data_IF_324377108528
#
_entry.id   IF_324377108528
#
_cell.length_a   1.000
_cell.length_b   1.000
_cell.length_c   1.000
_cell.angle_alpha   90.00
_cell.angle_beta   90.00
_cell.angle_gamma   90.00
#
_symmetry.space_group_name_H-M   'P 1'
#
loop_
_entity.id
_entity.type
_entity.pdbx_description
1 polymer ?
#
# COMPACT_ATOMS: atom_id res chain seq x y z
N UNK A 1 -45.00 19.89 12.22
CA UNK A 1 -43.91 18.70 12.52
C UNK A 1 -42.93 17.93 11.43
N UNK A 2 -42.46 19.15 10.83
CA UNK A 2 -41.81 19.23 9.59
C UNK A 2 -40.15 19.40 9.71
N UNK A 3 -40.50 20.03 10.33
CA UNK A 3 -38.95 20.79 10.80
C UNK A 3 -37.98 19.85 11.83
N UNK A 4 -38.16 18.86 12.44
CA UNK A 4 -37.71 17.63 12.81
C UNK A 4 -36.74 16.17 11.98
N UNK A 5 -37.58 16.24 10.80
CA UNK A 5 -37.14 15.42 9.98
C UNK A 5 -36.83 15.95 8.99
N UNK A 6 -36.62 17.41 8.69
CA UNK A 6 -35.14 17.67 7.63
C UNK A 6 -33.88 17.92 8.27
N UNK A 7 -34.00 18.10 9.60
CA UNK A 7 -32.73 18.39 10.74
C UNK A 7 -32.15 16.78 10.29
N UNK A 8 -32.71 15.77 10.45
CA UNK A 8 -32.14 14.01 10.76
C UNK A 8 -31.72 13.81 9.24
N UNK A 9 -32.68 14.24 7.86
CA UNK A 9 -32.13 14.06 6.64
C UNK A 9 -30.79 14.83 6.29
N UNK A 10 -30.56 16.12 7.38
CA UNK A 10 -29.14 16.87 6.47
C UNK A 10 -27.77 16.18 7.42
N UNK A 11 -27.95 15.49 8.79
CA UNK A 11 -26.93 15.08 9.70
C UNK A 11 -26.56 13.64 8.59
N UNK A 12 -27.17 13.03 8.35
CA UNK A 12 -27.21 11.65 7.19
C UNK A 12 -26.82 11.98 6.16
N UNK A 13 -26.55 13.13 5.54
CA UNK A 13 -26.13 13.12 4.56
C UNK A 13 -24.75 13.59 4.29
N UNK A 14 -24.64 14.08 5.64
CA UNK A 14 -23.17 14.57 6.21
C UNK A 14 -22.00 13.07 6.51
N UNK A 15 -22.62 12.09 6.89
CA UNK A 15 -22.12 11.01 7.10
C UNK A 15 -21.50 9.96 6.14
N UNK A 16 -21.63 10.30 4.58
CA UNK A 16 -21.27 9.67 3.50
C UNK A 16 -19.84 10.55 2.87
N UNK A 17 -18.56 9.60 2.88
CA UNK A 17 -18.16 8.80 3.68
C UNK A 17 -16.51 9.17 3.88
N UNK A 18 -15.88 9.54 5.02
CA UNK A 18 -14.89 9.55 5.61
C UNK A 18 -13.74 8.50 4.85
N UNK A 19 -14.34 7.40 3.84
CA UNK A 19 -13.54 6.38 3.14
C UNK A 19 -13.49 6.39 2.37
N UNK A 20 -12.55 7.61 1.54
CA UNK A 20 -12.02 7.45 0.45
C UNK A 20 -10.49 8.35 0.37
N UNK A 21 -10.64 8.96 1.19
CA UNK A 21 -9.04 9.81 1.69
C UNK A 21 -7.84 8.26 1.91
N UNK A 22 -7.60 7.16 0.77
CA UNK A 22 -6.63 6.34 0.80
C UNK A 22 -5.45 7.20 0.75
N UNK A 23 -4.94 6.96 2.25
CA UNK A 23 -3.68 8.03 2.40
C UNK A 23 -2.82 7.21 2.60
N UNK A 24 -2.66 6.36 1.34
CA UNK A 24 -1.32 5.50 0.61
C UNK A 24 -1.16 6.44 -0.43
N UNK A 25 0.67 5.73 -0.67
CA UNK A 25 1.43 7.00 -1.38
C UNK A 25 0.54 6.83 -2.97
N UNK A 26 0.69 7.59 -3.97
CA UNK A 26 -0.10 8.01 -5.16
C UNK A 26 0.75 8.00 -5.98
N UNK A 27 2.39 8.72 -5.92
CA UNK A 27 3.28 8.48 -6.39
C UNK A 27 4.58 7.57 -5.97
N UNK A 28 5.07 7.13 -7.01
CA UNK A 28 6.72 6.68 -7.35
C UNK A 28 7.75 7.57 -5.62
N UNK A 29 7.61 8.69 -5.69
CA UNK A 29 8.26 9.16 -4.94
C UNK A 29 7.51 9.61 -3.26
N UNK A 30 6.52 9.23 -3.58
CA UNK A 30 5.46 9.58 -2.44
C UNK A 30 6.12 8.34 -1.69
N UNK A 31 5.72 7.13 -2.32
CA UNK A 31 6.43 5.54 -1.75
C UNK A 31 7.50 5.67 -1.32
N UNK A 32 8.40 6.11 -1.95
CA UNK A 32 9.84 5.74 -1.62
C UNK A 32 10.24 6.95 -0.12
N UNK A 33 9.65 8.09 -0.16
CA UNK A 33 9.77 8.86 1.20
C UNK A 33 9.11 8.08 2.20
N UNK A 34 8.18 7.61 1.79
CA UNK A 34 7.20 7.01 2.92
C UNK A 34 7.72 5.49 3.47
N UNK A 35 7.91 5.03 2.66
CA UNK A 35 7.97 3.36 2.97
C UNK A 35 9.67 3.27 3.09
N UNK A 36 10.29 3.43 1.95
CA UNK A 36 12.08 3.17 1.98
C UNK A 36 12.87 3.56 2.83
N UNK A 37 12.76 4.71 3.52
CA UNK A 37 13.25 5.32 4.88
C UNK A 37 12.93 4.66 6.22
N UNK A 38 11.43 4.11 6.25
CA UNK A 38 11.08 3.08 7.27
C UNK A 38 11.37 2.30 7.43
N UNK A 39 11.47 1.49 6.13
CA UNK A 39 11.98 -0.11 6.39
C UNK A 39 13.18 -0.01 7.71
N UNK A 40 13.37 -0.94 8.43
CA UNK A 40 14.57 -0.62 9.12
C UNK A 40 15.82 -1.55 8.85
N UNK A 41 14.91 -2.57 8.24
CA UNK A 41 16.70 -3.31 7.29
C UNK A 41 17.22 -3.04 5.89
N UNK A 42 18.35 -3.55 5.75
CA UNK A 42 18.84 -3.04 4.17
C UNK A 42 18.00 -3.97 3.07
N UNK A 43 18.02 -4.85 3.11
CA UNK A 43 17.17 -5.90 2.16
C UNK A 43 15.28 -5.28 1.62
N UNK A 44 14.96 -5.12 3.45
CA UNK A 44 13.79 -4.13 3.58
C UNK A 44 13.73 -3.08 2.53
N UNK A 45 15.00 -1.96 2.56
CA UNK A 45 14.44 -0.94 1.90
C UNK A 45 14.99 -1.04 0.34
N UNK A 46 16.01 -2.14 -0.07
CA UNK A 46 15.70 -2.48 -1.34
C UNK A 46 14.30 -3.04 -1.96
N UNK A 47 14.37 -3.86 -1.48
CA UNK A 47 12.69 -4.06 -1.63
C UNK A 47 11.52 -3.44 -1.83
N UNK A 48 11.51 -2.71 -0.65
CA UNK A 48 10.46 -1.18 -0.97
C UNK A 48 10.79 -0.12 -2.01
N UNK A 49 12.08 0.13 -1.95
CA UNK A 49 12.40 0.98 -3.20
C UNK A 49 11.57 0.04 -4.71
N UNK A 50 11.86 -1.27 -5.23
CA UNK A 50 11.54 -2.01 -5.96
C UNK A 50 9.95 -2.46 -6.08
N UNK A 51 9.33 -2.55 -4.97
CA UNK A 51 8.29 -2.79 -4.82
C UNK A 51 7.50 -1.28 -5.44
N UNK A 52 7.72 0.03 -5.04
CA UNK A 52 7.03 1.51 -5.40
C UNK A 52 7.23 1.80 -7.11
N UNK A 53 8.74 1.25 -7.32
CA UNK A 53 9.22 1.12 -9.09
C UNK A 53 7.56 0.60 -9.39
N UNK A 54 8.22 -0.81 -9.06
CA UNK A 54 6.83 -1.58 -9.91
C UNK A 54 5.48 -1.35 -9.89
N UNK A 55 4.68 -0.76 -8.84
CA UNK A 55 3.73 -0.46 -8.49
C UNK A 55 3.24 0.94 -9.05
N UNK A 56 4.22 2.00 -9.45
CA UNK A 56 3.88 3.30 -9.13
C UNK A 56 4.84 3.95 -11.40
N UNK A 57 5.59 3.18 -10.90
CA UNK A 57 6.59 3.80 -12.28
C UNK A 57 6.69 3.40 -13.58
N UNK A 58 7.19 1.79 -13.17
CA UNK A 58 7.27 1.22 -14.00
C UNK A 58 6.81 -0.31 -13.96
N UNK A 59 5.38 -0.53 -14.28
CA UNK A 59 5.20 -2.05 -13.83
C UNK A 59 5.07 -3.27 -15.09
N UNK A 60 6.24 -2.50 -16.32
CA UNK A 60 6.47 -3.63 -17.09
C UNK A 60 7.56 -4.01 -16.83
N UNK A 61 8.77 -3.28 -15.94
CA UNK A 61 10.21 -3.46 -15.87
C UNK A 61 9.98 -5.34 -15.86
N UNK A 62 11.37 -6.00 -15.85
CA UNK A 62 11.51 -7.46 -15.73
C UNK A 62 11.08 -7.73 -14.37
N UNK A 63 11.98 -6.94 -13.59
CA UNK A 63 11.89 -6.90 -12.06
C UNK A 63 10.36 -7.69 -11.41
N UNK A 64 9.44 -6.88 -12.46
CA UNK A 64 8.17 -6.40 -11.67
C UNK A 64 7.16 -7.71 -12.14
N UNK A 65 7.74 -8.40 -12.99
CA UNK A 65 6.51 -9.47 -13.95
C UNK A 65 5.96 -10.24 -12.92
N UNK A 66 6.99 -10.93 -11.72
CA UNK A 66 6.54 -11.80 -10.77
C UNK A 66 5.36 -11.57 -9.68
N UNK A 67 4.97 -9.84 -9.87
CA UNK A 67 4.33 -8.93 -8.86
C UNK A 67 3.21 -9.25 -9.80
N UNK A 68 1.71 -8.95 -8.50
CA UNK A 68 0.54 -8.57 -8.87
C UNK A 68 0.95 -7.64 -8.32
N UNK A 69 0.12 -6.62 -8.28
CA UNK A 69 -0.30 -5.07 -7.46
C UNK A 69 -0.79 -5.25 -5.90
N UNK A 70 -1.48 -6.36 -6.23
CA UNK A 70 -1.83 -6.52 -4.95
C UNK A 70 -1.06 -7.15 -3.96
N UNK A 71 -0.02 -8.22 -4.18
CA UNK A 71 1.15 -8.27 -4.11
C UNK A 71 1.96 -7.10 -3.36
N UNK A 72 2.53 -6.64 -4.65
CA UNK A 72 2.96 -5.27 -3.93
C UNK A 72 2.80 -4.17 -2.90
N UNK A 73 0.88 -3.94 -2.99
CA UNK A 73 0.22 -3.35 -1.60
C UNK A 73 0.50 -4.16 -0.71
N UNK A 74 1.08 -5.31 -0.66
CA UNK A 74 0.72 -6.31 0.72
C UNK A 74 2.37 -6.17 0.94
N UNK A 75 2.80 -6.12 0.24
CA UNK A 75 4.68 -5.68 0.49
C UNK A 75 4.92 -4.45 1.23
N UNK A 76 4.62 -3.26 0.50
CA UNK A 76 4.48 -2.02 1.20
C UNK A 76 3.87 -1.44 2.37
N UNK A 77 2.59 -2.59 2.89
CA UNK A 77 2.29 -2.35 4.10
C UNK A 77 2.88 -3.11 5.52
N UNK A 78 3.44 -4.69 4.75
CA UNK A 78 4.10 -5.24 5.80
C UNK A 78 5.74 -5.80 5.99
N UNK A 79 6.23 -4.70 5.03
CA UNK A 79 7.56 -5.11 5.17
C UNK A 79 8.26 -3.78 5.73
N UNK A 80 7.43 -2.64 6.42
CA UNK A 80 7.86 -1.92 7.11
C UNK A 80 8.44 -1.61 8.38
N UNK A 81 7.89 -2.51 9.42
CA UNK A 81 8.68 -2.44 10.50
C UNK A 81 9.94 -3.66 11.12
N UNK A 82 10.56 -4.12 9.49
CA UNK A 82 10.94 -5.46 9.68
C UNK A 82 12.36 -5.09 9.55
N UNK A 83 13.06 -5.84 10.95
CA UNK A 83 14.34 -5.10 11.36
C UNK A 83 15.15 -6.23 10.57
N UNK A 84 14.69 -7.59 10.10
CA UNK A 84 15.97 -8.45 9.63
C UNK A 84 15.73 -9.15 8.49
N UNK A 85 16.53 -8.93 7.68
CA UNK A 85 16.62 -9.36 6.23
C UNK A 85 15.71 -10.27 5.49
N UNK A 86 16.01 -11.74 6.97
CA UNK A 86 15.07 -12.88 6.66
C UNK A 86 13.56 -12.60 6.41
N UNK A 87 13.06 -12.06 7.37
CA UNK A 87 11.92 -11.46 7.60
C UNK A 87 11.13 -11.14 6.93
N UNK A 88 12.44 -9.71 5.98
CA UNK A 88 11.81 -8.84 4.37
C UNK A 88 11.48 -10.21 3.50
N UNK A 89 12.12 -11.46 3.29
CA UNK A 89 12.16 -12.16 2.38
C UNK A 89 10.65 -13.04 2.58
N UNK A 90 10.42 -13.04 3.88
CA UNK A 90 9.71 -13.93 4.63
C UNK A 90 8.12 -13.17 3.84
N UNK A 91 8.11 -11.92 4.26
CA UNK A 91 6.75 -10.94 3.71
C UNK A 91 6.36 -11.31 2.56
N UNK A 92 7.88 -10.52 1.33
CA UNK A 92 7.90 -10.52 0.08
C UNK A 92 7.14 -12.53 -0.37
N UNK A 93 7.68 -13.51 0.15
CA UNK A 93 7.06 -14.57 -0.25
C UNK A 93 5.54 -14.58 0.00
N UNK A 94 5.70 -14.61 1.30
CA UNK A 94 3.78 -14.64 1.56
C UNK A 94 3.27 -13.70 0.93
N UNK A 95 3.81 -12.62 0.82
CA UNK A 95 2.73 -11.73 0.10
C UNK A 95 2.41 -11.99 -1.79
N UNK A 96 3.41 -12.58 -1.96
CA UNK A 96 3.28 -13.38 -3.77
C UNK A 96 2.90 -14.37 -3.80
N UNK A 97 2.82 -15.27 -2.61
CA UNK A 97 2.09 -16.62 -2.78
C UNK A 97 0.22 -15.90 -2.73
N UNK A 98 -0.04 -15.06 -1.57
CA UNK A 98 -1.74 -15.12 -1.26
C UNK A 98 -2.08 -13.89 -2.64
N UNK A 99 -1.02 -13.36 -3.17
CA UNK A 99 -1.31 -12.83 -4.46
C UNK A 99 -0.80 -12.47 -5.65
N UNK A 100 -0.88 -14.32 -5.87
CA UNK A 100 -0.19 -14.91 -7.27
C UNK A 100 -0.27 -13.85 -8.68
N UNK A 101 0.84 -13.81 -9.40
CA UNK A 101 0.31 -12.84 -10.89
C UNK A 101 -0.54 -13.67 -11.87
N UNK A 102 -2.08 -12.99 -12.34
CA UNK A 102 -3.07 -13.70 -12.68
C UNK A 102 -2.05 -14.25 -13.94
#
# INVERSE_FOLDING_TARGET
MIRLVTTLLFVLLLAAPASAQSFGPKTYPDCTMLFAKKAASRDGKMLMRRACKCRFQDPTDPECKDYSQKALDCIIKNAMPVEHDEEVWGVERACRTKHPVP
#
